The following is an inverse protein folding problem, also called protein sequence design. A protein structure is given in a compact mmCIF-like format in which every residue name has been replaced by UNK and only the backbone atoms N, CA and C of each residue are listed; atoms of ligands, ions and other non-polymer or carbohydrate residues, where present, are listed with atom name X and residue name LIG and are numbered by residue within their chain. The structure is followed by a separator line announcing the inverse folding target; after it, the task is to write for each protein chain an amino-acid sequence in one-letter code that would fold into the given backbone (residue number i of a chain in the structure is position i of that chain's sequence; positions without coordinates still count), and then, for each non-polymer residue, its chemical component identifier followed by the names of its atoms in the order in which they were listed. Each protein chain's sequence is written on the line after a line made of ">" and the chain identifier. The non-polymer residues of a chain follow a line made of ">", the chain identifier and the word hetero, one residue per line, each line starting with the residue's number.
data_IF_685109820673
#
_entry.id   IF_685109820673
#
_cell.length_a   1.000
_cell.length_b   1.000
_cell.length_c   1.000
_cell.angle_alpha   90.00
_cell.angle_beta   90.00
_cell.angle_gamma   90.00
#
_symmetry.space_group_name_H-M   'P 1'
#
loop_
_entity.id
_entity.type
_entity.pdbx_description
1 polymer ?
#
# COMPACT_ATOMS: atom_id res chain seq x y z
N UNK A 1 22.44 25.73 -28.16
CA UNK A 1 22.19 25.68 -27.38
C UNK A 1 21.25 25.03 -26.62
N UNK A 2 21.91 23.20 -25.94
CA UNK A 2 21.20 22.22 -25.28
C UNK A 2 20.70 22.62 -24.81
N UNK A 3 19.19 22.69 -24.17
CA UNK A 3 18.97 22.70 -22.83
C UNK A 3 18.99 21.52 -21.98
N UNK A 4 19.63 21.72 -21.33
CA UNK A 4 20.18 20.43 -20.40
C UNK A 4 18.46 20.29 -19.75
N UNK A 5 18.11 19.22 -20.14
CA UNK A 5 17.28 18.84 -18.93
C UNK A 5 17.54 18.46 -17.96
N UNK A 6 16.57 19.38 -16.87
CA UNK A 6 17.51 18.47 -14.84
C UNK A 6 16.51 17.77 -14.84
N UNK A 7 16.88 16.10 -15.24
CA UNK A 7 16.34 14.92 -14.75
C UNK A 7 15.69 15.29 -13.30
N UNK A 8 14.27 15.40 -13.18
CA UNK A 8 14.27 15.36 -11.56
C UNK A 8 13.99 13.90 -11.28
N UNK A 9 15.47 13.71 -10.25
CA UNK A 9 15.98 12.35 -9.73
C UNK A 9 14.89 12.01 -8.35
N UNK A 10 13.75 10.99 -8.19
CA UNK A 10 12.96 11.10 -6.96
C UNK A 10 13.44 10.33 -5.95
N UNK A 11 14.74 9.66 -6.25
CA UNK A 11 15.37 9.28 -5.32
C UNK A 11 16.51 9.78 -4.47
N UNK A 12 16.40 11.27 -4.92
CA UNK A 12 17.66 12.48 -4.14
C UNK A 12 16.47 13.04 -3.37
N UNK A 13 16.42 13.26 -1.88
CA UNK A 13 16.25 13.81 -1.16
C UNK A 13 15.78 14.93 -1.63
N UNK A 14 16.29 15.97 -2.22
CA UNK A 14 15.82 17.31 -2.37
C UNK A 14 14.20 17.30 -3.43
N UNK A 15 14.15 16.29 -3.54
CA UNK A 15 12.67 15.68 -4.65
C UNK A 15 11.52 14.90 -4.59
N UNK A 16 11.88 14.60 -3.42
CA UNK A 16 10.21 13.78 -2.21
C UNK A 16 10.29 14.56 -0.77
N UNK A 17 9.19 14.86 -0.42
CA UNK A 17 8.83 14.82 0.81
C UNK A 17 8.15 13.38 1.47
N UNK A 18 8.08 13.45 2.92
CA UNK A 18 8.08 12.57 3.51
C UNK A 18 6.05 12.94 4.09
N UNK A 19 5.44 11.79 3.50
CA UNK A 19 4.14 11.57 3.50
C UNK A 19 3.51 12.10 5.30
N UNK A 20 2.46 12.86 5.21
CA UNK A 20 2.32 13.73 6.48
C UNK A 20 1.31 12.56 7.38
N UNK A 21 1.44 12.06 8.13
CA UNK A 21 0.93 11.07 9.78
C UNK A 21 0.84 10.11 8.59
N UNK A 22 2.07 9.78 8.67
CA UNK A 22 2.59 8.07 8.35
C UNK A 22 1.49 7.31 9.08
N UNK A 23 1.98 7.41 10.61
CA UNK A 23 1.24 6.32 11.59
C UNK A 23 -0.07 6.29 12.20
N UNK A 24 -0.66 6.95 11.70
CA UNK A 24 -2.47 6.60 11.28
C UNK A 24 -2.60 6.31 10.28
N UNK A 25 -1.45 5.76 9.06
CA UNK A 25 -2.30 5.38 7.98
C UNK A 25 -2.30 3.69 7.76
N UNK A 26 -2.27 3.06 8.75
CA UNK A 26 -2.28 1.44 8.90
C UNK A 26 -3.64 0.82 8.60
N UNK A 27 -3.41 -0.43 8.13
CA UNK A 27 -4.25 -1.64 8.16
C UNK A 27 -5.51 -1.61 9.28
N UNK A 28 -5.20 -1.18 10.63
CA UNK A 28 -6.68 -1.13 11.24
C UNK A 28 -7.52 -0.74 11.28
N UNK A 29 -8.61 -1.03 12.12
CA UNK A 29 -9.78 -0.07 11.81
C UNK A 29 -9.76 1.27 12.55
N UNK A 30 -9.62 2.08 11.94
CA UNK A 30 -9.74 3.43 12.35
C UNK A 30 -9.90 4.31 11.38
N UNK A 31 -10.93 5.59 11.37
CA UNK A 31 -11.33 6.69 10.69
C UNK A 31 -10.70 7.78 11.35
N UNK A 32 -10.39 8.59 10.93
CA UNK A 32 -10.25 10.33 11.03
C UNK A 32 -10.48 11.06 10.63
N UNK A 33 -11.36 12.55 10.64
CA UNK A 33 -12.29 13.50 10.12
C UNK A 33 -11.51 14.58 10.28
N UNK A 34 -10.25 14.27 11.12
CA UNK A 34 -9.99 15.89 11.26
C UNK A 34 -9.32 16.25 10.20
N UNK A 35 -9.69 17.76 9.96
CA UNK A 35 -8.87 18.27 8.70
C UNK A 35 -7.73 18.17 8.53
N UNK A 36 -6.63 17.62 9.60
CA UNK A 36 -5.39 18.27 9.53
C UNK A 36 -4.96 16.90 8.64
N UNK A 37 -5.65 15.61 9.15
CA UNK A 37 -5.36 14.38 8.22
C UNK A 37 -5.50 14.25 6.93
N UNK A 38 -6.44 14.72 6.42
CA UNK A 38 -6.96 14.50 5.32
C UNK A 38 -5.48 14.64 3.86
N UNK A 39 -5.78 13.84 2.86
CA UNK A 39 -5.33 14.00 1.34
C UNK A 39 -5.56 14.56 1.20
N UNK A 40 -6.40 15.53 1.01
CA UNK A 40 -6.96 16.80 0.72
C UNK A 40 -6.23 17.98 0.38
N UNK A 41 -4.74 17.69 1.64
CA UNK A 41 -4.37 18.88 2.29
C UNK A 41 -2.18 18.37 1.29
N UNK A 42 -2.16 17.08 0.70
CA UNK A 42 -1.35 17.07 0.48
C UNK A 42 -0.83 17.29 -1.01
N UNK A 43 0.26 17.93 -1.33
CA UNK A 43 0.62 18.18 -2.77
C UNK A 43 0.45 17.00 -3.87
N UNK A 44 0.13 17.74 -5.25
CA UNK A 44 1.16 16.72 -6.06
C UNK A 44 2.47 16.65 -6.32
N UNK A 45 3.17 15.47 -5.55
CA UNK A 45 4.54 15.80 -5.65
C UNK A 45 5.05 14.00 -5.01
N UNK A 46 6.10 13.98 -5.19
CA UNK A 46 6.81 12.63 -4.72
C UNK A 46 6.98 12.53 -3.02
N UNK A 47 6.60 11.04 -2.58
CA UNK A 47 6.41 11.08 -1.20
C UNK A 47 7.21 9.59 -0.99
N UNK A 48 8.04 10.02 -0.31
CA UNK A 48 9.06 8.84 0.66
C UNK A 48 8.34 7.99 1.27
N UNK A 49 8.35 6.64 1.21
CA UNK A 49 7.90 5.75 2.51
C UNK A 49 9.24 4.87 2.09
N UNK A 50 9.38 4.22 3.27
CA UNK A 50 9.88 2.45 3.64
C UNK A 50 9.79 1.95 3.07
N UNK A 51 10.53 0.60 2.96
CA UNK A 51 9.72 -0.84 2.01
C UNK A 51 9.39 -1.69 2.54
N UNK A 52 9.10 -1.31 4.56
CA UNK A 52 8.24 -2.13 5.01
C UNK A 52 6.55 -1.53 5.06
N UNK A 53 6.90 0.01 4.85
CA UNK A 53 5.54 0.84 5.20
C UNK A 53 4.99 1.27 3.76
N UNK A 54 5.24 0.62 3.12
CA UNK A 54 4.88 0.98 1.37
C UNK A 54 3.55 1.18 1.57
N UNK A 55 2.97 2.07 0.36
CA UNK A 55 1.64 1.95 -0.03
C UNK A 55 1.17 -0.02 -0.22
N UNK A 56 -0.25 0.00 0.30
CA UNK A 56 -0.61 -1.30 0.32
C UNK A 56 -0.76 -1.45 -1.46
N UNK A 57 -0.65 -2.85 -1.89
CA UNK A 57 -0.86 -3.41 -2.94
C UNK A 57 -1.98 -4.55 -3.17
N UNK A 58 -2.76 -4.52 -1.70
CA UNK A 58 -3.86 -5.59 -1.92
C UNK A 58 -4.77 -4.49 -1.29
N UNK A 59 -6.01 -4.99 -1.63
CA UNK A 59 -7.27 -4.52 -1.71
C UNK A 59 -7.73 -3.99 -0.09
N UNK A 60 -7.83 -3.14 0.77
CA UNK A 60 -7.83 -2.81 2.19
C UNK A 60 -8.95 -2.90 2.60
N UNK A 61 -9.56 -3.86 3.97
CA UNK A 61 -10.87 -3.42 4.07
C UNK A 61 -11.68 -1.63 4.31
N UNK A 62 -12.77 -1.58 4.34
CA UNK A 62 -13.07 -0.11 4.31
C UNK A 62 -12.94 0.29 5.74
N UNK A 63 -12.78 1.75 6.18
CA UNK A 63 -12.70 2.10 7.53
C UNK A 63 -11.10 1.52 7.99
N UNK A 64 -10.43 1.63 7.46
CA UNK A 64 -8.91 1.40 7.59
C UNK A 64 -8.11 2.58 7.03
N UNK A 65 -6.68 2.36 7.60
CA UNK A 65 -5.93 3.74 6.83
C UNK A 65 -6.52 5.18 7.32
N UNK A 66 -7.33 5.13 8.39
CA UNK A 66 -7.24 6.42 9.27
C UNK A 66 -8.61 6.83 8.07
N UNK A 67 -9.54 5.92 7.29
CA UNK A 67 -10.16 6.70 6.44
C UNK A 67 -11.49 5.51 6.04
N UNK A 68 -12.16 6.10 5.25
CA UNK A 68 -13.43 5.57 4.99
C UNK A 68 -13.18 4.81 3.98
N UNK A 69 -12.29 5.80 2.90
CA UNK A 69 -11.76 4.72 1.56
C UNK A 69 -10.83 4.79 1.45
N UNK A 70 -9.49 3.62 1.84
CA UNK A 70 -8.04 3.54 1.51
C UNK A 70 -7.79 3.84 0.71
N UNK A 71 -7.14 4.57 -0.10
CA UNK A 71 -6.66 4.70 -1.62
C UNK A 71 -5.74 3.10 -1.77
N UNK A 72 -5.59 2.39 -2.27
CA UNK A 72 -4.13 1.57 -2.68
C UNK A 72 -3.84 0.77 -4.20
N UNK A 73 -2.36 0.57 -4.15
CA UNK A 73 -2.24 0.26 -5.52
C UNK A 73 -2.36 -0.73 -5.77
N UNK A 74 -3.43 -0.69 -7.05
CA UNK A 74 -3.80 -1.88 -7.98
C UNK A 74 -2.49 -2.04 -9.04
N UNK A 75 -1.62 -3.33 -8.21
CA UNK A 75 -0.93 -3.55 -9.63
C UNK A 75 0.87 -3.79 -8.84
N UNK A 76 1.62 -4.28 -9.48
CA UNK A 76 2.85 -4.15 -9.24
C UNK A 76 3.28 -3.10 -8.36
N UNK A 77 4.16 -3.41 -7.23
CA UNK A 77 5.52 -2.70 -6.74
C UNK A 77 6.82 -2.58 -7.48
N UNK A 78 7.40 -1.86 -7.93
CA UNK A 78 8.13 -1.98 -8.71
C UNK A 78 9.87 -2.76 -7.86
N UNK A 79 10.45 -3.71 -7.77
CA UNK A 79 11.95 -4.37 -7.43
C UNK A 79 13.21 -4.00 -7.77
N UNK A 80 12.95 -3.45 -9.03
CA UNK A 80 13.67 -2.84 -9.68
C UNK A 80 14.33 -1.46 -9.89
N UNK A 81 15.52 -1.09 -9.47
CA UNK A 81 16.03 0.79 -9.07
C UNK A 81 15.49 1.49 -9.81
N UNK A 82 15.93 1.12 -10.95
CA UNK A 82 16.42 1.82 -11.93
C UNK A 82 15.31 2.79 -13.14
N UNK A 83 13.89 2.69 -13.17
CA UNK A 83 12.64 2.87 -13.66
C UNK A 83 11.78 3.32 -12.75
N UNK A 84 11.09 4.88 -13.27
CA UNK A 84 9.57 4.79 -12.60
C UNK A 84 8.68 4.03 -13.70
N UNK A 85 7.82 3.95 -12.62
CA UNK A 85 6.44 2.92 -13.11
C UNK A 85 5.55 3.45 -12.95
N UNK A 86 4.72 3.72 -14.21
CA UNK A 86 3.66 4.28 -13.97
C UNK A 86 2.34 3.70 -13.58
N UNK A 87 1.68 3.98 -12.60
CA UNK A 87 0.79 2.65 -11.95
C UNK A 87 -0.50 3.51 -11.22
N UNK A 88 -1.59 2.29 -10.96
CA UNK A 88 -2.85 2.99 -10.85
C UNK A 88 -3.24 2.52 -9.11
N UNK A 89 -3.49 4.05 -8.50
CA UNK A 89 -4.10 3.95 -7.32
C UNK A 89 -5.34 3.76 -7.40
N UNK A 90 -6.16 2.49 -6.16
CA UNK A 90 -7.71 2.57 -6.66
C UNK A 90 -8.28 2.94 -5.28
N UNK A 91 -9.46 3.55 -5.50
CA UNK A 91 -10.53 4.13 -4.69
C UNK A 91 -11.50 3.20 -4.60
N UNK A 92 -11.68 2.76 -3.60
CA UNK A 92 -13.54 1.67 -3.50
C UNK A 92 -14.60 2.38 -3.82
N UNK A 93 -15.33 1.56 -4.37
CA UNK A 93 -16.67 2.07 -3.91
C UNK A 93 -17.60 1.10 -3.24
N UNK A 94 -18.76 1.30 -2.99
CA UNK A 94 -19.53 0.28 -1.81
C UNK A 94 -19.57 -1.17 -2.38
N UNK A 95 -19.27 -1.50 -3.78
CA UNK A 95 -19.72 -3.15 -4.64
C UNK A 95 -18.22 -3.45 -4.96
N UNK A 96 -17.36 -2.49 -5.38
CA UNK A 96 -16.06 -2.72 -6.02
C UNK A 96 -14.76 -2.10 -5.44
N UNK A 97 -13.54 -2.82 -4.80
CA UNK A 97 -12.15 -2.59 -4.18
C UNK A 97 -11.65 -1.44 -4.68
N UNK A 98 -11.74 -1.37 -6.33
CA UNK A 98 -11.53 -0.50 -7.45
C UNK A 98 -12.64 0.02 -8.12
N UNK A 99 -13.18 1.05 -7.29
CA UNK A 99 -14.18 1.96 -8.49
C UNK A 99 -14.04 2.95 -9.22
N UNK A 100 -12.68 3.41 -8.60
CA UNK A 100 -12.09 4.63 -9.49
C UNK A 100 -10.59 4.36 -9.91
N UNK A 101 -10.13 4.91 -10.23
CA UNK A 101 -8.43 4.78 -10.75
C UNK A 101 -8.00 6.39 -10.19
N UNK A 102 -6.45 6.32 -9.90
CA UNK A 102 -5.91 7.26 -9.84
C UNK A 102 -4.32 7.49 -10.41
N UNK A 103 -3.91 7.53 -11.34
CA UNK A 103 -2.85 7.51 -12.14
C UNK A 103 -1.29 7.88 -11.30
N UNK A 104 -0.63 7.25 -10.73
CA UNK A 104 0.38 7.76 -9.89
C UNK A 104 1.64 7.34 -10.59
N UNK A 105 3.09 7.75 -10.01
CA UNK A 105 4.16 6.68 -10.45
C UNK A 105 4.84 6.26 -9.21
N UNK A 106 5.55 5.19 -9.25
CA UNK A 106 6.65 4.87 -8.36
C UNK A 106 7.99 4.51 -8.71
N UNK A 107 8.99 4.91 -8.14
CA UNK A 107 10.62 4.69 -8.37
C UNK A 107 10.88 3.57 -7.00
N UNK A 108 11.49 2.84 -7.18
CA UNK A 108 12.46 2.15 -6.22
C UNK A 108 13.72 2.37 -6.26
N UNK A 109 14.04 3.42 -4.73
CA UNK A 109 14.90 3.54 -4.59
C UNK A 109 16.24 2.85 -3.74
N UNK A 110 15.85 1.46 -3.34
CA UNK A 110 16.72 0.59 -2.78
C UNK A 110 16.00 -0.01 -1.55
N UNK A 111 16.45 0.98 -0.78
CA UNK A 111 15.68 1.19 0.58
C UNK A 111 13.98 1.71 1.07
N UNK A 112 14.14 3.10 -0.34
CA UNK A 112 12.76 3.27 0.01
C UNK A 112 11.84 3.50 -1.15
N UNK A 113 11.08 3.26 -1.23
CA UNK A 113 9.65 3.84 -2.33
C UNK A 113 9.25 5.03 -2.23
N UNK A 114 9.75 5.65 -3.80
CA UNK A 114 8.92 7.16 -3.66
C UNK A 114 7.46 7.06 -4.38
N UNK A 115 6.63 7.53 -4.36
CA UNK A 115 5.53 7.59 -5.25
C UNK A 115 4.96 8.86 -5.35
N UNK A 116 4.50 9.55 -6.91
CA UNK A 116 4.09 10.51 -7.24
C UNK A 116 2.59 10.60 -6.93
N UNK A 117 2.13 11.18 -5.88
CA UNK A 117 0.67 11.25 -5.37
C UNK A 117 0.30 12.28 -5.57
N UNK A 118 -1.71 12.46 -5.73
CA UNK A 118 -2.19 13.48 -6.03
C UNK A 118 -2.81 13.65 -4.77
N UNK A 119 -3.42 14.89 -4.86
CA UNK A 119 -4.31 15.02 -3.33
C UNK A 119 -5.69 14.46 -3.25
N UNK A 120 -6.63 13.93 -3.07
CA UNK A 120 -7.10 12.99 -2.50
C UNK A 120 -8.54 13.94 -2.90
N UNK A 121 -9.93 13.60 -3.31
CA UNK A 121 -10.73 14.36 -3.33
C UNK A 121 -11.81 15.13 -2.04
N UNK A 122 -11.86 14.03 -1.04
CA UNK A 122 -12.36 14.18 0.07
C UNK A 122 -11.36 13.50 1.45
N UNK A 123 -12.00 14.20 2.30
CA UNK A 123 -11.12 14.04 3.58
C UNK A 123 -11.65 12.01 3.95
N UNK A 124 -12.90 11.82 3.42
CA UNK A 124 -12.59 10.05 3.31
C UNK A 124 -11.64 8.97 2.75
N UNK A 125 -10.82 10.08 2.24
CA UNK A 125 -10.02 8.83 1.06
C UNK A 125 -8.26 9.38 1.37
N UNK A 126 -7.97 8.25 1.88
CA UNK A 126 -6.46 8.37 2.41
C UNK A 126 -5.77 7.30 1.47
N UNK A 127 -4.56 7.98 1.00
CA UNK A 127 -3.46 6.52 0.95
C UNK A 127 -3.21 5.69 2.08
N UNK A 128 -3.10 4.35 1.60
CA UNK A 128 -3.13 3.38 2.71
C UNK A 128 -1.90 2.85 2.92
N UNK A 129 -1.03 2.90 3.90
CA UNK A 129 0.16 2.40 4.04
C UNK A 129 -0.18 0.78 5.28
N UNK A 130 0.94 0.10 4.60
CA UNK A 130 0.87 -1.51 5.44
C UNK A 130 0.98 -2.90 4.35
N UNK A 131 1.35 -3.47 5.19
CA UNK A 131 1.42 -5.52 4.65
C UNK A 131 0.47 -5.83 4.29
N UNK A 132 0.27 -6.91 3.80
CA UNK A 132 -0.75 -7.54 4.45
C UNK A 132 -2.72 -7.36 3.80
N UNK A 133 -3.24 -8.37 4.66
CA UNK A 133 -5.09 -8.63 4.13
C UNK A 133 -5.33 -7.92 5.60
N UNK A 134 -6.40 -7.14 5.25
CA UNK A 134 -7.07 -6.54 5.73
C UNK A 134 -8.77 -6.77 5.74
N UNK A 135 -9.53 -6.74 6.56
CA UNK A 135 -11.04 -6.97 6.71
C UNK A 135 -11.58 -6.08 6.68
N UNK A 136 -12.72 -5.56 5.88
CA UNK A 136 -13.52 -4.64 6.62
C UNK A 136 -14.01 -4.19 7.44
N UNK A 137 -14.04 -2.97 8.44
CA UNK A 137 -14.07 -2.86 9.97
C UNK A 137 -15.64 -3.04 10.42
N UNK A 138 -16.85 -2.96 9.97
CA UNK A 138 -18.38 -3.27 9.52
C UNK A 138 -18.05 -4.38 9.51
N UNK A 139 -17.76 -5.60 9.02
CA UNK A 139 -17.60 -7.47 9.21
C UNK A 139 -17.04 -7.39 10.66
N UNK A 140 -17.10 -6.81 11.64
CA UNK A 140 -16.48 -7.18 12.87
C UNK A 140 -17.81 -8.74 12.77
N UNK A 141 -17.31 -10.00 12.95
CA UNK A 141 -18.07 -11.32 13.97
C UNK A 141 -18.08 -10.51 15.32
N UNK A 142 -18.94 -9.57 15.71
CA UNK A 142 -19.05 -9.32 17.38
C UNK A 142 -19.07 -10.77 17.90
N UNK A 143 -18.18 -11.81 18.64
CA UNK A 143 -18.01 -13.12 19.26
C UNK A 143 -17.49 -13.75 18.55
N UNK A 144 -16.63 -14.39 19.44
CA UNK A 144 -15.58 -15.44 18.72
C UNK A 144 -14.96 -15.75 17.39
N UNK A 145 -13.34 -15.33 17.88
CA UNK A 145 -12.39 -15.79 16.90
C UNK A 145 -12.08 -17.42 17.64
N UNK A 146 -12.87 -18.22 16.84
CA UNK A 146 -12.53 -19.42 17.13
C UNK A 146 -11.89 -20.07 15.62
N UNK A 147 -10.74 -20.31 15.93
CA UNK A 147 -9.68 -21.55 15.15
C UNK A 147 -9.35 -21.06 13.97
N UNK A 148 -7.91 -20.95 13.48
CA UNK A 148 -7.00 -21.28 12.31
C UNK A 148 -8.03 -22.61 11.36
N UNK A 149 -7.87 -22.53 10.28
CA UNK A 149 -8.54 -23.60 9.46
C UNK A 149 -7.50 -23.33 8.03
N UNK A 150 -6.38 -23.69 8.43
CA UNK A 150 -5.55 -23.76 7.27
C UNK A 150 -5.57 -25.60 6.94
N UNK A 151 -6.63 -26.07 6.50
CA UNK A 151 -6.49 -27.21 5.81
C UNK A 151 -5.49 -27.39 3.94
N UNK A 152 -4.53 -27.11 4.83
CA UNK A 152 -3.40 -27.23 3.54
C UNK A 152 -2.91 -28.52 3.87
N UNK A 153 -3.41 -29.48 2.70
CA UNK A 153 -2.74 -30.72 2.36
C UNK A 153 -1.37 -30.44 2.11
N UNK A 154 -0.43 -30.68 2.85
CA UNK A 154 1.14 -30.87 2.41
C UNK A 154 1.30 -32.32 1.92
N UNK A 155 1.52 -32.58 0.41
CA UNK A 155 1.43 -33.63 0.39
C UNK A 155 3.94 -33.84 -0.05
N UNK A 156 3.86 -34.09 1.41
CA UNK A 156 5.10 -33.99 1.56
C UNK A 156 6.11 -35.73 1.03
N UNK A 157 6.69 -35.54 -0.27
CA UNK A 157 7.38 -36.56 -0.61
C UNK A 157 8.44 -37.12 0.09
N UNK A 158 7.92 -38.15 0.32
CA UNK A 158 8.88 -39.24 1.21
C UNK A 158 10.03 -39.86 0.39
N UNK A 159 11.38 -39.21 0.30
CA UNK A 159 12.79 -39.80 0.14
C UNK A 159 12.94 -41.33 1.45
N UNK A 160 12.80 -42.37 0.69
CA UNK A 160 13.51 -43.57 1.27
C UNK A 160 14.73 -43.57 1.93
N UNK A 161 15.22 -43.25 3.10
CA UNK A 161 16.51 -43.80 3.15
C UNK A 161 17.08 -45.31 3.17
N UNK A 162 17.67 -46.02 2.47
CA UNK A 162 17.82 -47.57 3.12
C UNK A 162 18.61 -47.81 4.14
N UNK A 163 17.66 -48.59 5.14
CA UNK A 163 18.00 -49.36 5.95
C UNK A 163 18.50 -50.78 6.03
N UNK A 164 19.94 -50.58 5.90
CA UNK A 164 20.37 -52.31 6.55
C UNK A 164 21.69 -52.06 8.05
N UNK A 165 20.84 -52.48 8.38
CA UNK A 165 21.42 -52.64 10.02
C UNK A 165 22.73 -53.90 10.05
N UNK A 166 24.08 -53.99 10.24
CA UNK A 166 24.98 -55.13 11.03
C UNK A 166 25.23 -56.25 10.23
#
# INVERSE_FOLDING_TARGET
>A
MQAKFILIEPCDFYYHDDLPHEDIRGLKCSTDRNTEYCDTSIEHTWYKLSTEEKLTNTCPGQQTCGSEKPIWINGDIPSETDNVLEQNACLPNSTNCCGNVIPIKVKNCSDFLVYKLAPSRDCTERYCIGSGDSVACDQTPDSSYSTASTTGNALASAARLPVWKL
#
